data_IF_882523678530
#
_entry.id   IF_882523678530
#
_cell.length_a   1.000
_cell.length_b   1.000
_cell.length_c   1.000
_cell.angle_alpha   90.00
_cell.angle_beta   90.00
_cell.angle_gamma   90.00
#
_symmetry.space_group_name_H-M   'P 1'
#
loop_
_entity.id
_entity.type
_entity.pdbx_description
1 polymer ?
#
# COMPACT_ATOMS: atom_id res chain seq x y z
N UNK A 1 46.00 -44.73 18.30
CA UNK A 1 45.28 -44.38 17.49
C UNK A 1 44.62 -43.05 17.87
N UNK A 2 43.98 -42.11 17.92
CA UNK A 2 42.51 -41.37 18.39
C UNK A 2 41.90 -40.82 17.17
N UNK A 3 40.54 -41.77 17.45
CA UNK A 3 39.60 -41.00 16.01
C UNK A 3 39.19 -39.68 16.29
N UNK A 4 39.49 -38.78 15.55
CA UNK A 4 38.90 -37.14 15.85
C UNK A 4 37.72 -37.21 15.48
N UNK A 5 36.36 -37.38 15.73
CA UNK A 5 35.45 -37.46 15.05
C UNK A 5 34.66 -35.67 15.03
N UNK A 6 34.84 -34.88 13.50
CA UNK A 6 34.59 -33.52 13.00
C UNK A 6 33.05 -32.97 13.81
N UNK A 7 32.55 -32.64 14.77
CA UNK A 7 31.08 -32.36 14.77
C UNK A 7 30.63 -30.82 13.46
N UNK A 8 30.03 -31.43 12.44
CA UNK A 8 29.16 -30.51 11.98
C UNK A 8 28.51 -29.86 12.11
N UNK A 9 29.06 -28.67 12.62
CA UNK A 9 28.00 -27.70 13.34
C UNK A 9 27.09 -26.78 12.08
N UNK A 10 25.81 -27.17 11.99
CA UNK A 10 24.71 -27.28 10.90
C UNK A 10 24.25 -25.18 11.95
N UNK A 11 24.53 -24.53 10.98
CA UNK A 11 24.34 -23.39 10.49
C UNK A 11 22.95 -23.21 10.06
N UNK A 12 21.82 -23.21 11.40
CA UNK A 12 20.50 -22.21 10.99
C UNK A 12 20.61 -21.30 10.32
N UNK A 13 20.61 -21.03 8.90
CA UNK A 13 20.04 -19.36 8.28
C UNK A 13 18.79 -19.10 9.29
N UNK A 14 18.71 -17.94 9.47
CA UNK A 14 17.05 -17.60 9.73
C UNK A 14 16.59 -17.68 8.37
N UNK A 15 15.87 -18.23 8.08
CA UNK A 15 14.80 -18.04 6.92
C UNK A 15 14.20 -16.65 6.95
N UNK A 16 15.11 -15.90 5.80
CA UNK A 16 14.70 -14.44 5.61
C UNK A 16 13.25 -14.72 5.28
N UNK A 17 12.78 -14.23 6.12
CA UNK A 17 10.99 -13.45 6.02
C UNK A 17 10.86 -12.58 4.69
N UNK A 18 10.00 -13.37 3.77
CA UNK A 18 9.99 -12.93 2.30
C UNK A 18 10.17 -11.56 1.97
N UNK A 19 11.04 -10.96 1.87
CA UNK A 19 11.57 -9.44 1.96
C UNK A 19 11.15 -9.06 0.56
N UNK A 20 9.70 -9.00 0.39
CA UNK A 20 9.27 -8.32 -1.68
C UNK A 20 9.58 -6.69 -1.25
N UNK A 21 10.64 -6.14 -2.27
CA UNK A 21 11.13 -5.25 -2.54
C UNK A 21 9.91 -4.03 -2.85
N UNK A 22 9.94 -2.93 -2.31
CA UNK A 22 8.79 -2.27 -2.31
C UNK A 22 8.90 -1.56 -3.88
N UNK A 23 7.27 -1.63 -4.14
CA UNK A 23 7.02 -1.32 -5.63
C UNK A 23 6.63 -0.27 -6.09
N UNK A 24 6.39 0.95 -4.80
CA UNK A 24 5.87 1.50 -4.66
C UNK A 24 5.46 2.33 -3.71
N UNK A 25 5.49 3.84 -3.57
CA UNK A 25 5.06 4.89 -2.74
C UNK A 25 4.34 5.97 -2.49
N UNK A 26 4.00 6.16 -1.22
CA UNK A 26 2.26 7.06 -1.13
C UNK A 26 3.84 8.51 -0.30
N UNK A 27 3.73 9.85 -0.93
CA UNK A 27 4.20 10.89 -0.41
C UNK A 27 3.03 11.56 0.83
N UNK A 28 2.92 11.87 1.92
CA UNK A 28 1.93 12.86 2.31
C UNK A 28 2.85 13.80 3.14
N UNK A 29 2.44 14.73 2.85
CA UNK A 29 3.59 16.21 2.74
C UNK A 29 5.27 15.88 3.06
N UNK A 30 5.97 15.79 3.85
CA UNK A 30 6.87 15.56 4.12
C UNK A 30 7.39 14.28 4.18
N UNK A 31 6.98 13.47 4.49
CA UNK A 31 6.98 11.71 5.10
C UNK A 31 6.56 11.51 3.52
N UNK A 32 7.61 10.07 3.23
CA UNK A 32 7.45 9.30 1.93
C UNK A 32 7.46 7.60 2.97
N UNK A 33 5.98 7.23 2.36
CA UNK A 33 5.84 5.58 2.79
C UNK A 33 6.17 4.44 1.57
N UNK A 34 7.55 4.00 1.46
CA UNK A 34 7.56 2.76 0.53
C UNK A 34 7.47 1.29 0.92
N UNK A 35 6.11 0.93 0.53
CA UNK A 35 5.10 -0.21 0.32
C UNK A 35 5.54 -1.27 -1.12
N UNK A 36 4.55 -2.39 -0.30
CA UNK A 36 5.11 -3.38 -1.24
C UNK A 36 3.43 -3.47 -1.95
N UNK A 37 2.93 -3.27 -2.93
CA UNK A 37 1.50 -3.33 -3.16
C UNK A 37 1.21 -4.11 -4.35
N UNK A 38 0.15 -5.04 -3.75
CA UNK A 38 -0.69 -5.78 -4.56
C UNK A 38 -1.77 -4.88 -5.05
N UNK A 39 -1.34 -5.67 -6.23
CA UNK A 39 -2.82 -4.95 -7.19
C UNK A 39 -3.98 -5.78 -8.08
N UNK A 40 -5.17 -5.41 -8.01
CA UNK A 40 -5.97 -6.02 -8.65
C UNK A 40 -7.07 -5.17 -10.04
N UNK A 41 -7.84 -6.23 -10.59
CA UNK A 41 -9.16 -5.55 -11.39
C UNK A 41 -10.25 -5.75 -10.73
N UNK A 42 -11.45 -5.04 -10.60
CA UNK A 42 -12.79 -5.48 -10.09
C UNK A 42 -13.34 -6.45 -11.35
N UNK A 43 -14.25 -6.77 -11.27
CA UNK A 43 -15.38 -7.10 -12.61
C UNK A 43 -15.15 -5.93 -13.70
N UNK A 44 -15.27 -4.59 -13.44
CA UNK A 44 -15.21 -3.69 -14.51
C UNK A 44 -13.68 -3.38 -15.25
N UNK A 45 -13.10 -4.07 -14.59
CA UNK A 45 -11.37 -3.62 -15.28
C UNK A 45 -10.83 -2.69 -14.50
N UNK A 46 -11.54 -2.14 -13.35
CA UNK A 46 -11.36 -0.76 -12.58
C UNK A 46 -9.63 -1.62 -11.51
N UNK A 47 -8.55 -0.67 -11.34
CA UNK A 47 -7.63 -1.18 -10.75
C UNK A 47 -8.05 -0.66 -9.10
N UNK A 48 -7.04 -1.61 -8.49
CA UNK A 48 -7.22 -1.55 -7.15
C UNK A 48 -5.82 -1.83 -6.56
N UNK A 49 -5.16 -1.48 -6.10
CA UNK A 49 -3.62 -1.44 -5.44
C UNK A 49 -3.90 -1.38 -3.76
N UNK A 50 -3.24 -2.41 -3.00
CA UNK A 50 -3.13 -2.96 -1.99
C UNK A 50 -1.90 -2.59 -1.41
N UNK A 51 -1.15 -1.34 -0.28
CA UNK A 51 -0.02 -1.52 -0.29
C UNK A 51 0.25 -1.70 1.44
N UNK A 52 1.34 -2.81 1.76
CA UNK A 52 2.06 -2.36 3.32
C UNK A 52 3.42 -2.64 3.13
N UNK A 53 3.52 -2.04 4.55
CA UNK A 53 5.35 -1.89 5.10
C UNK A 53 5.15 -1.92 6.65
N UNK A 54 6.15 -2.31 6.87
CA UNK A 54 6.34 -2.85 8.92
C UNK A 54 8.13 -1.98 8.55
N UNK A 55 8.27 -0.95 9.71
CA UNK A 55 9.75 -0.93 10.22
C UNK A 55 10.00 -1.82 11.22
N UNK A 56 11.47 -2.37 10.25
CA UNK A 56 11.53 -3.36 11.58
C UNK A 56 12.31 -2.73 12.47
N UNK A 57 12.74 -1.56 12.97
CA UNK A 57 13.30 -0.89 13.73
C UNK A 57 12.42 -0.15 15.09
N UNK A 58 11.43 0.29 14.50
CA UNK A 58 10.33 0.89 15.53
C UNK A 58 9.08 0.24 15.62
N UNK A 59 8.70 -1.08 14.45
CA UNK A 59 7.41 -1.79 14.81
C UNK A 59 6.64 -0.75 13.87
N UNK A 60 6.64 0.14 13.32
CA UNK A 60 5.47 0.94 12.58
C UNK A 60 5.07 0.26 11.39
N UNK A 61 3.63 0.10 11.19
CA UNK A 61 3.03 -0.40 10.01
C UNK A 61 2.16 0.61 9.46
N UNK A 62 2.19 0.67 8.43
CA UNK A 62 1.58 1.39 6.76
C UNK A 62 0.77 0.52 6.02
N UNK A 63 -0.46 0.84 6.08
CA UNK A 63 -1.09 -0.02 5.10
C UNK A 63 -1.63 1.27 4.43
N UNK A 64 -1.69 0.88 2.86
CA UNK A 64 -2.54 1.60 2.01
C UNK A 64 -3.99 1.00 1.03
N UNK A 65 -4.82 1.49 0.57
CA UNK A 65 -5.44 1.54 -0.46
C UNK A 65 -5.60 2.19 -1.32
N UNK A 66 -5.83 1.93 -2.83
CA UNK A 66 -5.82 3.12 -3.97
C UNK A 66 -6.93 2.34 -4.98
N UNK A 67 -7.90 2.96 -5.18
CA UNK A 67 -8.68 2.52 -6.03
C UNK A 67 -9.09 3.50 -7.08
N UNK A 68 -9.39 3.44 -8.37
CA UNK A 68 -9.09 4.14 -9.34
C UNK A 68 -10.39 4.02 -10.00
N UNK A 69 -11.30 4.26 -9.20
CA UNK A 69 -12.76 3.93 -9.96
C UNK A 69 -13.27 4.66 -10.84
N UNK A 70 -13.64 4.75 -11.83
CA UNK A 70 -14.08 5.74 -12.49
C UNK A 70 -15.22 6.63 -12.15
N UNK A 71 -14.55 8.12 -12.24
CA UNK A 71 -15.42 9.42 -11.26
C UNK A 71 -15.73 9.35 -9.66
N UNK A 72 -15.33 8.31 -9.10
CA UNK A 72 -14.76 8.44 -7.39
C UNK A 72 -13.79 7.79 -6.83
N UNK A 73 -12.17 7.79 -7.49
CA UNK A 73 -10.91 7.42 -6.56
C UNK A 73 -11.11 7.87 -5.55
N UNK A 74 -10.83 7.08 -4.84
CA UNK A 74 -9.54 6.95 -3.16
C UNK A 74 -8.17 6.37 -2.85
N UNK A 75 -7.61 7.16 -2.56
CA UNK A 75 -6.75 6.93 -1.76
C UNK A 75 -6.84 7.11 -0.12
N UNK A 76 -6.33 6.11 0.40
CA UNK A 76 -6.38 5.93 2.06
C UNK A 76 -5.22 5.17 2.50
N UNK A 77 -4.17 5.95 3.42
CA UNK A 77 -3.09 5.23 4.22
C UNK A 77 -3.61 5.21 5.67
N UNK A 78 -3.52 3.78 6.32
CA UNK A 78 -3.77 3.88 7.66
C UNK A 78 -2.16 3.29 8.49
N UNK A 79 -1.87 4.34 9.35
CA UNK A 79 -0.50 4.45 10.26
C UNK A 79 -0.90 3.52 11.59
N UNK A 80 -0.22 2.89 12.01
CA UNK A 80 0.28 1.75 12.98
C UNK A 80 -1.38 1.61 13.51
N UNK A 81 -2.67 1.00 12.59
CA UNK A 81 -4.02 0.89 12.74
C UNK A 81 -4.77 1.60 13.26
N UNK A 82 -4.68 2.59 13.93
CA UNK A 82 -5.29 3.99 13.98
C UNK A 82 -4.98 5.40 13.86
N UNK A 83 -4.10 5.81 12.94
CA UNK A 83 -3.85 7.14 12.32
C UNK A 83 -4.40 6.83 10.73
N UNK A 84 -5.37 7.28 10.44
CA UNK A 84 -6.25 7.48 8.98
C UNK A 84 -6.05 8.75 8.75
N UNK A 85 -5.13 8.53 7.20
CA UNK A 85 -4.93 9.85 6.21
C UNK A 85 -5.59 9.45 4.67
N UNK A 86 -6.37 10.59 4.48
CA UNK A 86 -6.90 10.10 2.93
C UNK A 86 -7.29 11.26 2.16
N UNK A 87 -7.15 11.10 0.95
CA UNK A 87 -7.16 12.00 -0.22
C UNK A 87 -8.38 13.17 -0.25
N UNK A 88 -8.73 14.60 0.19
CA UNK A 88 -9.31 14.97 0.99
C UNK A 88 -11.19 14.89 -0.37
N UNK A 89 -12.29 14.96 0.22
CA UNK A 89 -13.43 14.99 -0.41
C UNK A 89 -14.27 15.42 -0.98
N UNK A 90 -13.47 16.98 -0.95
CA UNK A 90 -13.52 18.20 -1.44
C UNK A 90 -13.19 18.87 -2.55
N UNK A 91 -11.67 17.88 -2.67
CA UNK A 91 -10.78 18.54 -3.80
C UNK A 91 -10.98 16.99 -5.03
N UNK A 92 -10.75 17.49 -6.42
CA UNK A 92 -10.56 16.32 -7.17
C UNK A 92 -9.07 15.37 -6.75
N UNK A 93 -9.84 14.41 -7.09
CA UNK A 93 -8.27 12.88 -7.05
C UNK A 93 -8.14 12.65 -8.52
N UNK A 94 -7.21 13.00 -9.25
CA UNK A 94 -6.47 12.51 -10.39
C UNK A 94 -5.64 11.09 -10.13
N UNK A 95 -5.88 9.99 -10.68
CA UNK A 95 -5.06 8.66 -10.52
C UNK A 95 -5.32 8.34 -12.26
N UNK A 96 -4.00 8.53 -12.48
CA UNK A 96 -3.98 8.27 -13.92
C UNK A 96 -3.54 6.54 -13.86
N UNK A 97 -3.55 5.74 -14.85
CA UNK A 97 -2.89 4.24 -15.08
C UNK A 97 -2.48 3.94 -16.45
N UNK A 98 -1.51 3.93 -16.86
CA UNK A 98 -0.62 3.49 -17.72
C UNK A 98 0.05 2.25 -17.97
N UNK A 99 -0.02 1.18 -18.48
CA UNK A 99 -0.27 -0.20 -18.20
C UNK A 99 0.06 -0.96 -16.72
N UNK A 100 0.97 -1.18 -16.10
CA UNK A 100 1.02 -1.42 -14.94
C UNK A 100 1.24 -0.52 -14.06
N UNK A 101 1.69 0.88 -14.38
CA UNK A 101 2.08 2.25 -13.45
C UNK A 101 0.16 3.01 -12.88
N UNK A 102 0.21 2.65 -11.93
CA UNK A 102 -0.49 3.69 -11.24
C UNK A 102 -0.05 4.87 -10.68
N UNK A 103 -0.10 6.48 -10.49
CA UNK A 103 0.10 7.53 -10.37
C UNK A 103 -1.15 8.58 -10.09
N UNK A 104 -0.70 9.46 -9.36
CA UNK A 104 -1.27 10.60 -8.67
C UNK A 104 -0.06 11.54 -8.65
N UNK A 105 0.19 12.67 -9.11
CA UNK A 105 1.13 14.11 -9.18
C UNK A 105 1.06 14.72 -7.94
N UNK A 106 -0.61 15.40 -7.68
CA UNK A 106 -0.73 15.74 -6.70
C UNK A 106 -2.31 15.39 -6.24
N UNK A 107 -2.03 15.25 -4.66
CA UNK A 107 -3.31 14.47 -3.55
C UNK A 107 -3.41 15.49 -2.24
N UNK A 108 -4.29 16.16 -2.15
CA UNK A 108 -4.73 17.16 -1.00
C UNK A 108 -4.69 16.05 -0.23
N UNK A 109 -3.89 15.70 0.84
CA UNK A 109 -4.46 14.94 1.86
C UNK A 109 -4.99 15.61 3.11
N UNK A 110 -5.68 14.89 3.69
CA UNK A 110 -6.35 14.68 4.98
C UNK A 110 -6.01 13.89 5.90
N UNK A 111 -6.34 14.19 7.14
CA UNK A 111 -6.36 13.37 8.33
C UNK A 111 -7.61 12.94 9.45
N UNK A 112 -8.08 11.52 9.61
CA UNK A 112 -9.03 11.69 10.50
C UNK A 112 -10.30 12.37 9.79
N UNK A 113 -10.85 12.25 8.24
CA UNK A 113 -11.48 12.42 7.81
C UNK A 113 -13.26 12.18 8.83
N UNK A 114 -13.93 13.11 9.01
CA UNK A 114 -15.81 12.89 9.67
C UNK A 114 -16.57 12.61 8.19
N UNK A 115 -16.39 11.22 7.87
CA UNK A 115 -17.68 11.46 7.01
C UNK A 115 -18.88 11.77 6.85
N UNK A 116 -19.48 12.39 8.08
CA UNK A 116 -20.82 12.77 8.34
C UNK A 116 -21.10 14.43 7.05
N UNK A 117 -19.47 15.19 7.85
CA UNK A 117 -19.12 16.87 7.24
C UNK A 117 -18.29 16.95 6.21
N UNK A 118 -17.28 15.64 5.51
CA UNK A 118 -16.54 16.14 4.89
C UNK A 118 -15.31 16.40 5.30
N UNK A 119 -14.37 16.75 6.21
CA UNK A 119 -13.81 17.39 6.79
C UNK A 119 -12.81 16.68 7.84
N UNK A 120 -11.48 16.91 7.57
CA UNK A 120 -10.39 16.44 8.54
C UNK A 120 -9.35 17.34 8.56
N UNK A 121 -8.19 17.19 9.43
CA UNK A 121 -7.14 18.15 9.67
C UNK A 121 -6.54 17.92 8.43
N UNK A 122 -6.33 19.27 7.64
CA UNK A 122 -5.40 19.39 6.37
C UNK A 122 -4.07 19.12 6.81
N UNK A 123 -3.44 18.08 6.36
CA UNK A 123 -1.95 17.73 6.34
C UNK A 123 -1.19 18.13 5.66
N UNK A 124 -1.14 18.50 4.20
CA UNK A 124 -0.67 19.19 2.98
C UNK A 124 -1.01 18.45 1.92
N UNK A 125 0.12 18.57 0.77
CA UNK A 125 -0.10 18.06 -0.73
C UNK A 125 0.69 16.99 -0.63
N UNK A 126 0.53 16.04 -1.83
CA UNK A 126 1.58 14.69 -1.88
C UNK A 126 0.94 14.42 -3.21
N UNK A 127 1.81 12.89 -3.40
CA UNK A 127 1.95 12.20 -4.57
C UNK A 127 2.02 10.48 -3.86
N UNK A 128 1.91 9.75 -5.20
CA UNK A 128 1.94 8.71 -5.53
C UNK A 128 2.70 8.00 -6.63
N UNK A 129 2.71 6.33 -6.36
CA UNK A 129 3.26 5.81 -7.61
C UNK A 129 3.42 4.39 -7.15
N UNK A 130 2.66 3.57 -8.18
CA UNK A 130 2.86 2.03 -7.84
C UNK A 130 3.13 1.82 -9.50
N UNK A 131 4.09 0.70 -9.05
CA UNK A 131 5.02 -0.40 -10.34
C UNK A 131 3.96 -1.76 -9.92
N UNK A 132 2.90 -1.97 -10.65
CA UNK A 132 2.21 -3.49 -11.01
C UNK A 132 3.03 -4.20 -11.29
N UNK A 133 3.26 -5.44 -11.08
CA UNK A 133 3.55 -6.72 -11.98
C UNK A 133 2.57 -7.39 -12.58
N UNK A 134 1.81 -7.59 -12.42
CA UNK A 134 0.50 -7.69 -12.68
C UNK A 134 -1.31 -6.84 -11.95
N UNK A 135 -2.39 -7.37 -12.81
CA UNK A 135 -3.36 -7.56 -12.29
C UNK A 135 -4.43 -8.38 -12.06
N UNK A 136 -4.37 -8.76 -10.95
CA UNK A 136 -5.13 -10.17 -10.47
C UNK A 136 -6.56 -10.18 -10.18
N UNK A 137 -7.23 -10.77 -10.02
CA UNK A 137 -8.92 -10.95 -10.12
C UNK A 137 -8.86 -10.24 -8.83
N UNK A 138 -9.94 -9.68 -8.49
CA UNK A 138 -10.31 -9.31 -7.18
C UNK A 138 -11.18 -10.35 -6.34
N UNK A 139 -10.44 -10.75 -5.64
CA UNK A 139 -11.11 -12.27 -4.81
C UNK A 139 -12.29 -11.97 -3.78
N UNK A 140 -12.49 -10.66 -3.21
CA UNK A 140 -13.89 -10.32 -2.63
C UNK A 140 -14.63 -10.75 -3.59
N UNK A 141 -14.62 -10.07 -4.46
CA UNK A 141 -15.94 -10.30 -5.59
C UNK A 141 -16.37 -11.39 -6.24
N UNK A 142 -15.03 -12.46 -5.74
CA UNK A 142 -15.59 -13.27 -6.44
C UNK A 142 -16.53 -14.10 -5.52
N UNK A 143 -16.05 -14.53 -3.95
CA UNK A 143 -16.94 -14.60 -2.79
C UNK A 143 -17.96 -14.30 -2.61
N UNK A 144 -18.82 -12.87 -3.18
CA UNK A 144 -20.00 -12.54 -2.97
C UNK A 144 -21.12 -13.05 -4.89
N UNK A 145 -20.28 -13.53 -5.48
CA UNK A 145 -21.16 -14.29 -6.88
C UNK A 145 -21.28 -15.90 -6.79
N UNK A 146 -21.02 -16.40 -5.21
CA UNK A 146 -21.61 -17.83 -5.26
C UNK A 146 -21.84 -18.16 -4.16
#
# INVERSE_FOLDING_TARGET
MIETTTQTTQTTQPKVENSEFPNGWIQIGTDTFRLVFKCYKNQLGEPVAMGTTTDSSTGESVEALIQVFEGKPYVGVLKNGSTMFESSLKETLDISVDGYEIKSDVITWQKDIDLQSAYGESVGFGSLFVQCEKFEADLLEEKMNN
#
